data_IF_692049231219
#
_entry.id   IF_692049231219
#
_cell.length_a   1.000
_cell.length_b   1.000
_cell.length_c   1.000
_cell.angle_alpha   90.00
_cell.angle_beta   90.00
_cell.angle_gamma   90.00
#
_symmetry.space_group_name_H-M   'P 1'
#
loop_
_entity.id
_entity.type
_entity.pdbx_description
1 polymer ?
#
# COMPACT_ATOMS: atom_id res chain seq x y z
N UNK A 1 -74.54 -19.94 -24.42
CA UNK A 1 -73.73 -21.55 -24.80
C UNK A 1 -74.28 -22.24 -23.78
N UNK A 2 -75.19 -23.47 -24.81
CA UNK A 2 -75.63 -24.67 -23.36
C UNK A 2 -74.77 -25.35 -22.91
N UNK A 3 -75.01 -26.06 -21.81
CA UNK A 3 -74.08 -27.17 -21.03
C UNK A 3 -74.00 -28.54 -22.46
N UNK A 4 -74.39 -28.58 -23.26
CA UNK A 4 -74.41 -29.39 -24.18
C UNK A 4 -72.86 -29.20 -25.04
N UNK A 5 -73.08 -27.89 -25.19
CA UNK A 5 -72.28 -27.63 -26.59
C UNK A 5 -70.68 -27.04 -25.82
N UNK A 6 -70.83 -26.89 -24.31
CA UNK A 6 -69.68 -26.83 -23.53
C UNK A 6 -68.91 -28.43 -23.18
N UNK A 7 -70.16 -29.23 -23.23
CA UNK A 7 -69.72 -30.27 -23.26
C UNK A 7 -68.21 -31.04 -24.30
N UNK A 8 -69.27 -31.00 -25.53
CA UNK A 8 -68.78 -31.22 -26.53
C UNK A 8 -67.48 -30.25 -26.96
N UNK A 9 -67.21 -29.32 -26.61
CA UNK A 9 -65.77 -28.99 -26.82
C UNK A 9 -65.27 -29.17 -26.36
N UNK A 10 -65.15 -29.29 -24.70
CA UNK A 10 -64.67 -30.32 -23.36
C UNK A 10 -64.11 -31.42 -24.23
N UNK A 11 -64.86 -32.00 -24.57
CA UNK A 11 -64.60 -33.44 -25.61
C UNK A 11 -63.54 -33.42 -26.42
N UNK A 12 -64.07 -32.26 -27.20
CA UNK A 12 -62.75 -32.03 -28.44
C UNK A 12 -61.37 -31.64 -27.95
N UNK A 13 -61.20 -30.86 -26.79
CA UNK A 13 -60.25 -30.59 -26.63
C UNK A 13 -59.59 -31.63 -26.14
N UNK A 14 -60.11 -32.57 -25.33
CA UNK A 14 -59.75 -33.57 -24.26
C UNK A 14 -59.17 -34.33 -25.26
N UNK A 15 -59.64 -34.77 -26.77
CA UNK A 15 -59.44 -35.57 -27.95
C UNK A 15 -58.02 -35.42 -28.63
N UNK A 16 -57.99 -33.92 -28.78
CA UNK A 16 -56.93 -33.42 -28.94
C UNK A 16 -55.34 -33.37 -28.58
N UNK A 17 -55.79 -33.07 -26.65
CA UNK A 17 -54.60 -32.85 -25.62
C UNK A 17 -54.13 -34.46 -25.90
N UNK A 18 -54.94 -35.63 -26.18
CA UNK A 18 -54.95 -36.95 -25.87
C UNK A 18 -53.75 -37.29 -26.89
N UNK A 19 -53.99 -36.99 -28.10
CA UNK A 19 -53.51 -37.20 -29.27
C UNK A 19 -52.14 -36.98 -29.29
N UNK A 20 -51.53 -35.81 -28.69
CA UNK A 20 -50.45 -35.30 -28.23
C UNK A 20 -49.54 -36.40 -27.77
N UNK A 21 -49.87 -36.87 -26.62
CA UNK A 21 -49.04 -37.70 -25.84
C UNK A 21 -49.06 -39.19 -26.09
N UNK A 22 -50.00 -39.80 -27.36
CA UNK A 22 -49.36 -40.77 -28.02
C UNK A 22 -48.60 -40.81 -29.36
N UNK A 23 -47.41 -41.97 -29.36
CA UNK A 23 -47.16 -41.91 -30.87
C UNK A 23 -48.08 -43.85 -31.57
N UNK A 24 -48.39 -43.52 -32.49
CA UNK A 24 -48.92 -44.52 -33.31
C UNK A 24 -47.87 -45.57 -33.61
N UNK A 25 -47.85 -46.95 -33.01
CA UNK A 25 -46.81 -48.13 -33.83
C UNK A 25 -47.01 -48.24 -35.21
N UNK A 26 -45.71 -49.48 -35.40
CA UNK A 26 -45.96 -49.55 -36.98
C UNK A 26 -47.58 -50.69 -36.98
N UNK A 27 -48.51 -50.58 -36.53
CA UNK A 27 -49.92 -51.66 -36.65
C UNK A 27 -50.77 -50.89 -36.26
N UNK A 28 -50.85 -49.34 -36.15
CA UNK A 28 -51.80 -48.58 -35.81
C UNK A 28 -52.12 -48.33 -34.22
N UNK A 29 -51.41 -49.13 -33.40
CA UNK A 29 -51.52 -48.68 -31.95
C UNK A 29 -51.24 -47.70 -31.23
N UNK A 30 -51.72 -47.06 -30.43
CA UNK A 30 -51.68 -45.79 -29.82
C UNK A 30 -50.63 -46.07 -28.80
N UNK A 31 -49.91 -46.42 -28.49
CA UNK A 31 -49.09 -46.17 -26.76
C UNK A 31 -48.64 -44.62 -26.48
N UNK A 32 -48.56 -44.95 -25.01
CA UNK A 32 -47.96 -43.89 -24.38
C UNK A 32 -46.87 -43.17 -25.16
N UNK A 33 -46.33 -42.08 -25.32
CA UNK A 33 -45.10 -41.51 -25.53
C UNK A 33 -44.39 -40.71 -24.55
N UNK A 34 -43.89 -41.56 -24.16
CA UNK A 34 -43.15 -40.96 -22.27
C UNK A 34 -42.10 -39.92 -22.71
N UNK A 35 -41.42 -39.88 -23.75
CA UNK A 35 -40.81 -38.82 -24.01
C UNK A 35 -41.95 -37.55 -23.95
N UNK A 36 -42.50 -37.59 -24.58
CA UNK A 36 -43.75 -36.72 -24.82
C UNK A 36 -44.33 -35.80 -23.50
N UNK A 37 -44.28 -37.04 -22.85
CA UNK A 37 -45.17 -36.77 -21.28
C UNK A 37 -43.66 -36.52 -20.26
N UNK A 38 -42.35 -36.82 -20.46
CA UNK A 38 -41.23 -36.30 -20.03
C UNK A 38 -41.11 -35.16 -19.93
N UNK A 39 -41.73 -33.94 -21.42
CA UNK A 39 -41.09 -32.83 -22.06
C UNK A 39 -42.24 -31.90 -21.19
N UNK A 40 -43.53 -32.83 -21.48
CA UNK A 40 -44.50 -31.35 -20.67
C UNK A 40 -44.52 -31.75 -19.02
N UNK A 41 -44.30 -32.77 -18.76
CA UNK A 41 -43.73 -32.45 -16.92
C UNK A 41 -42.43 -31.68 -16.72
N UNK A 42 -41.90 -31.29 -17.16
CA UNK A 42 -40.71 -30.49 -17.48
C UNK A 42 -41.08 -29.36 -17.79
N UNK A 43 -41.88 -28.75 -19.37
CA UNK A 43 -41.91 -27.72 -18.95
C UNK A 43 -43.36 -26.84 -17.76
N UNK A 44 -43.88 -27.91 -17.13
CA UNK A 44 -45.04 -27.63 -16.17
C UNK A 44 -43.93 -27.06 -14.90
N UNK A 45 -43.14 -28.04 -15.16
CA UNK A 45 -42.07 -27.74 -12.88
C UNK A 45 -41.58 -26.47 -13.62
N UNK A 46 -41.02 -26.08 -14.94
CA UNK A 46 -40.04 -24.54 -15.46
C UNK A 46 -41.34 -23.77 -14.99
N UNK A 47 -42.65 -23.75 -15.53
CA UNK A 47 -43.57 -22.80 -15.88
C UNK A 47 -44.01 -22.41 -14.22
N UNK A 48 -44.11 -23.78 -13.50
CA UNK A 48 -44.32 -23.43 -11.94
C UNK A 48 -43.43 -22.60 -10.77
N UNK A 49 -42.05 -23.36 -11.74
CA UNK A 49 -40.74 -22.55 -10.75
C UNK A 49 -40.58 -21.22 -10.92
N UNK A 50 -41.35 -20.37 -12.24
CA UNK A 50 -41.10 -19.39 -12.73
C UNK A 50 -42.03 -18.42 -12.06
N UNK A 51 -43.34 -18.84 -11.71
CA UNK A 51 -44.59 -18.22 -11.04
C UNK A 51 -43.98 -18.43 -9.96
N UNK A 52 -43.74 -19.64 -8.65
CA UNK A 52 -43.29 -19.33 -7.21
C UNK A 52 -42.42 -18.49 -7.25
N UNK A 53 -41.08 -18.24 -7.98
CA UNK A 53 -40.05 -17.46 -8.18
C UNK A 53 -40.98 -16.24 -8.35
N UNK A 54 -41.48 -16.04 -9.16
CA UNK A 54 -42.10 -14.69 -9.38
C UNK A 54 -43.32 -13.75 -7.77
N UNK A 55 -43.58 -14.75 -7.61
CA UNK A 55 -44.55 -14.50 -5.89
C UNK A 55 -43.94 -14.47 -4.58
N UNK A 56 -42.85 -15.10 -4.87
CA UNK A 56 -41.39 -15.26 -3.97
C UNK A 56 -40.81 -13.81 -3.35
N UNK A 57 -40.57 -12.98 -4.76
CA UNK A 57 -39.94 -11.56 -4.46
C UNK A 57 -40.79 -10.38 -4.42
N UNK A 58 -42.12 -11.08 -4.74
CA UNK A 58 -43.31 -9.80 -4.05
C UNK A 58 -43.23 -9.62 -2.59
N UNK A 59 -43.43 -11.03 -1.80
CA UNK A 59 -44.04 -10.80 -0.73
C UNK A 59 -42.93 -10.62 0.95
N UNK A 60 -41.81 -10.68 0.11
CA UNK A 60 -40.67 -10.69 1.44
C UNK A 60 -39.84 -8.61 1.54
N UNK A 61 -40.28 -7.80 0.75
CA UNK A 61 -39.64 -6.53 0.65
C UNK A 61 -40.20 -5.82 1.92
N UNK A 62 -39.37 -6.15 2.85
CA UNK A 62 -38.86 -5.65 4.04
C UNK A 62 -38.69 -4.22 3.63
N UNK A 63 -39.55 -3.00 4.19
CA UNK A 63 -38.79 -1.99 3.74
C UNK A 63 -37.59 -1.93 4.95
N UNK A 64 -37.14 -0.74 4.61
CA UNK A 64 -35.66 -0.52 4.98
C UNK A 64 -35.88 1.17 5.90
N UNK A 65 -35.71 1.09 7.29
CA UNK A 65 -35.77 2.02 8.20
C UNK A 65 -34.74 3.41 7.43
N UNK A 66 -35.05 4.74 7.39
CA UNK A 66 -34.50 5.90 6.87
C UNK A 66 -33.80 6.33 7.29
N UNK A 67 -32.56 6.71 6.91
CA UNK A 67 -31.32 7.33 7.40
C UNK A 67 -30.20 7.83 6.96
N UNK A 68 -30.59 9.23 7.44
CA UNK A 68 -29.79 10.41 6.73
C UNK A 68 -28.93 11.30 7.17
N UNK A 69 -27.50 11.28 7.21
CA UNK A 69 -26.58 12.09 8.51
C UNK A 69 -26.10 13.19 7.68
N UNK A 70 -25.89 13.71 8.40
CA UNK A 70 -26.16 15.62 7.70
C UNK A 70 -24.15 15.42 7.58
N UNK A 71 -23.46 14.89 8.06
CA UNK A 71 -22.09 14.33 7.71
C UNK A 71 -21.79 13.04 7.68
N UNK A 72 -20.66 12.50 7.15
CA UNK A 72 -20.69 10.94 7.36
C UNK A 72 -18.92 11.24 7.67
N UNK A 73 -17.96 12.25 7.27
CA UNK A 73 -16.51 12.46 7.61
C UNK A 73 -16.72 13.99 7.73
N UNK A 74 -15.80 13.86 9.17
CA UNK A 74 -15.58 15.46 9.76
C UNK A 74 -14.08 15.20 10.28
N UNK A 75 -13.18 16.23 9.90
CA UNK A 75 -12.32 16.73 10.50
C UNK A 75 -12.55 17.62 11.68
N UNK A 76 -11.78 17.21 12.84
CA UNK A 76 -12.18 18.61 14.37
C UNK A 76 -10.85 18.73 14.36
N UNK A 77 -10.45 19.93 15.02
CA UNK A 77 -9.76 20.67 15.68
C UNK A 77 -8.67 20.06 16.36
N UNK A 78 -7.21 19.95 16.83
CA UNK A 78 -6.56 19.55 17.36
C UNK A 78 -7.09 19.91 18.87
N UNK A 79 -7.35 20.42 19.65
CA UNK A 79 -8.09 20.75 21.45
C UNK A 79 -9.25 20.45 21.32
N UNK A 80 -10.03 20.33 19.87
CA UNK A 80 -12.16 20.31 20.00
C UNK A 80 -11.94 18.58 20.58
N UNK A 81 -12.78 18.96 21.33
CA UNK A 81 -13.08 17.84 22.28
C UNK A 81 -14.76 17.25 21.79
N UNK A 82 -15.70 17.68 20.94
CA UNK A 82 -17.10 17.54 21.21
C UNK A 82 -17.13 17.91 19.67
N UNK A 83 -17.62 17.03 19.18
CA UNK A 83 -18.57 16.83 17.98
C UNK A 83 -20.15 16.13 17.91
N UNK A 84 -21.08 17.15 17.19
CA UNK A 84 -22.43 16.24 17.24
C UNK A 84 -22.65 15.99 15.67
N UNK A 85 -23.12 14.68 16.38
CA UNK A 85 -23.82 13.67 15.41
C UNK A 85 -25.33 14.19 15.30
N UNK A 86 -25.69 14.62 13.39
CA UNK A 86 -26.88 14.79 13.35
C UNK A 86 -27.41 14.37 12.18
N UNK A 87 -28.51 14.42 12.08
CA UNK A 87 -29.69 13.68 10.69
C UNK A 87 -30.99 13.94 10.90
N UNK A 88 -31.62 12.26 10.03
CA UNK A 88 -32.93 12.61 10.27
C UNK A 88 -33.21 10.98 9.88
N UNK A 89 -34.10 10.42 10.37
CA UNK A 89 -34.48 9.24 10.23
C UNK A 89 -35.98 9.04 10.35
N UNK A 90 -36.62 8.05 10.11
CA UNK A 90 -37.96 8.08 10.53
C UNK A 90 -38.89 8.22 11.31
N UNK A 91 -40.19 8.76 11.48
CA UNK A 91 -40.59 9.22 12.95
C UNK A 91 -41.22 8.05 13.75
N UNK A 92 -40.78 8.33 14.92
CA UNK A 92 -40.78 7.12 16.09
C UNK A 92 -39.82 5.98 15.75
N UNK A 93 -38.56 6.22 14.85
CA UNK A 93 -37.41 4.89 14.97
C UNK A 93 -36.72 5.82 16.37
N UNK A 94 -35.83 4.59 16.62
CA UNK A 94 -34.74 4.57 17.25
C UNK A 94 -33.59 4.38 16.96
N UNK A 95 -32.44 5.69 17.60
CA UNK A 95 -31.04 5.58 16.93
C UNK A 95 -30.61 5.35 18.02
N UNK A 96 -29.11 4.23 17.15
CA UNK A 96 -28.22 3.95 18.04
C UNK A 96 -26.99 3.99 17.24
N UNK A 97 -25.80 4.38 18.53
CA UNK A 97 -24.27 4.72 17.95
C UNK A 97 -23.36 3.97 19.02
N UNK A 98 -22.37 3.11 17.98
CA UNK A 98 -21.19 2.68 18.66
C UNK A 98 -20.17 3.00 18.43
N UNK A 99 -19.15 3.22 18.99
CA UNK A 99 -17.95 2.47 18.39
C UNK A 99 -17.09 2.24 19.68
N UNK A 100 -15.69 1.49 19.47
CA UNK A 100 -14.78 0.72 20.20
C UNK A 100 -13.87 1.83 20.90
N UNK A 101 -14.14 2.69 19.94
CA UNK A 101 -12.45 4.15 20.14
C UNK A 101 -13.14 4.70 21.28
N UNK A 102 -14.42 5.04 21.24
CA UNK A 102 -15.23 6.05 22.28
C UNK A 102 -15.46 5.31 23.45
N UNK A 103 -15.61 3.42 23.37
CA UNK A 103 -16.35 2.81 24.45
C UNK A 103 -17.94 3.00 24.52
N UNK A 104 -18.23 3.64 23.18
CA UNK A 104 -20.04 3.53 23.21
C UNK A 104 -20.51 2.08 22.71
N UNK A 105 -21.28 1.67 23.38
CA UNK A 105 -22.07 0.19 23.21
C UNK A 105 -23.22 0.63 23.06
N UNK A 106 -23.92 0.48 21.54
CA UNK A 106 -25.48 0.92 21.42
C UNK A 106 -25.88 1.87 22.15
N UNK A 107 -25.39 3.27 22.47
CA UNK A 107 -26.17 4.54 23.02
C UNK A 107 -27.34 4.76 22.46
N UNK A 108 -28.70 4.73 23.37
CA UNK A 108 -30.03 5.18 22.38
C UNK A 108 -29.71 6.69 22.19
N UNK A 109 -29.74 7.31 20.91
CA UNK A 109 -30.49 8.30 20.63
C UNK A 109 -32.16 8.77 20.17
N UNK A 110 -32.73 10.41 20.97
CA UNK A 110 -33.81 10.47 20.99
C UNK A 110 -34.04 10.92 19.95
N UNK A 111 -35.17 10.58 19.29
CA UNK A 111 -35.35 11.50 17.96
C UNK A 111 -36.67 12.46 17.76
N UNK A 112 -36.58 13.32 17.50
CA UNK A 112 -37.32 14.33 17.47
C UNK A 112 -39.30 14.12 16.84
N UNK A 113 -40.42 14.57 17.06
CA UNK A 113 -41.20 14.58 16.17
C UNK A 113 -41.45 14.68 14.42
N UNK A 114 -40.30 15.18 14.21
CA UNK A 114 -40.27 15.19 12.54
C UNK A 114 -39.29 14.51 12.12
N UNK A 115 -38.72 13.69 12.98
CA UNK A 115 -37.68 12.58 12.65
C UNK A 115 -36.43 12.97 12.54
N UNK A 116 -36.02 14.35 13.24
CA UNK A 116 -34.21 14.52 13.52
C UNK A 116 -34.04 14.09 14.21
N UNK A 117 -32.70 13.91 14.41
CA UNK A 117 -31.56 13.83 16.01
C UNK A 117 -30.63 14.59 15.88
N UNK A 118 -29.73 14.64 17.15
CA UNK A 118 -28.76 15.24 17.66
C UNK A 118 -28.11 14.55 18.64
N UNK A 119 -27.33 14.40 18.63
CA UNK A 119 -25.91 13.70 19.69
C UNK A 119 -24.87 14.33 19.61
N UNK A 120 -24.59 14.88 20.84
CA UNK A 120 -23.05 15.59 21.43
C UNK A 120 -22.31 14.11 21.75
N UNK A 121 -21.33 14.14 21.09
CA UNK A 121 -20.09 13.20 21.37
C UNK A 121 -18.77 14.05 22.05
N UNK A 122 -18.26 13.15 23.27
CA UNK A 122 -16.97 13.59 23.25
C UNK A 122 -16.00 12.44 23.13
N UNK A 123 -14.77 13.38 22.31
CA UNK A 123 -13.92 12.85 21.51
C UNK A 123 -12.55 13.28 22.57
N UNK A 124 -11.99 12.36 23.31
CA UNK A 124 -10.65 12.64 24.18
C UNK A 124 -9.42 13.18 23.16
N UNK A 125 -8.82 13.86 23.64
CA UNK A 125 -7.65 14.19 22.78
C UNK A 125 -6.53 13.20 22.49
N UNK A 126 -6.62 12.28 22.99
CA UNK A 126 -5.74 11.28 22.59
C UNK A 126 -6.08 10.32 21.40
N UNK A 127 -7.44 10.66 21.28
CA UNK A 127 -7.93 9.90 20.07
C UNK A 127 -8.23 10.57 18.93
N UNK A 128 -7.36 10.29 17.92
CA UNK A 128 -7.37 10.81 16.54
C UNK A 128 -8.24 10.43 15.52
N UNK A 129 -8.60 9.39 15.27
CA UNK A 129 -9.66 8.63 14.47
C UNK A 129 -10.25 8.17 15.16
N UNK A 130 -11.73 8.12 15.00
CA UNK A 130 -12.69 7.56 15.14
C UNK A 130 -13.78 7.31 14.06
N UNK A 131 -13.99 5.88 14.21
CA UNK A 131 -15.42 5.23 13.67
C UNK A 131 -16.60 5.04 14.54
N UNK A 132 -17.43 5.77 13.84
CA UNK A 132 -19.12 5.91 14.43
C UNK A 132 -19.95 4.58 14.06
N UNK A 133 -20.33 3.68 14.11
CA UNK A 133 -21.53 3.39 13.87
C UNK A 133 -22.87 3.65 14.17
N UNK A 134 -23.72 4.32 13.32
CA UNK A 134 -25.09 5.00 13.77
C UNK A 134 -25.95 4.18 12.78
N UNK A 135 -26.81 3.68 13.79
CA UNK A 135 -28.21 3.00 13.06
C UNK A 135 -29.58 2.96 13.87
N UNK A 136 -30.79 3.10 12.99
CA UNK A 136 -31.55 3.17 12.99
C UNK A 136 -32.89 2.40 13.04
N UNK A 137 -33.57 2.00 13.51
CA UNK A 137 -34.35 0.84 13.54
C UNK A 137 -36.08 1.45 14.11
N UNK A 138 -37.50 0.84 13.07
CA UNK A 138 -38.42 1.23 13.30
C UNK A 138 -38.98 0.26 13.47
N UNK A 139 -40.17 0.06 14.16
CA UNK A 139 -41.09 -1.45 14.18
C UNK A 139 -41.78 -1.57 12.65
N UNK A 140 -41.28 -2.55 12.30
CA UNK A 140 -42.12 -2.98 10.74
C UNK A 140 -41.05 -3.13 9.28
N UNK A 141 -40.05 -2.46 9.70
CA UNK A 141 -39.09 -2.32 9.01
C UNK A 141 -37.51 -3.13 9.64
N UNK A 142 -36.71 -3.02 8.57
CA UNK A 142 -35.49 -3.57 8.34
C UNK A 142 -34.53 -2.42 9.25
N UNK A 143 -33.78 -2.81 10.02
CA UNK A 143 -32.59 -1.61 10.66
C UNK A 143 -31.78 -1.49 9.50
N UNK A 144 -31.74 0.05 9.24
CA UNK A 144 -30.16 0.60 8.50
C UNK A 144 -29.19 1.58 9.77
N UNK A 145 -27.85 0.99 8.93
CA UNK A 145 -26.80 1.46 9.59
C UNK A 145 -26.01 2.11 8.50
N UNK A 146 -25.13 3.30 9.11
CA UNK A 146 -24.10 3.80 8.46
C UNK A 146 -23.04 4.08 9.10
N UNK A 147 -21.72 4.38 8.80
CA UNK A 147 -20.92 5.00 9.57
C UNK A 147 -20.00 6.60 9.28
N UNK A 148 -20.00 6.88 11.02
CA UNK A 148 -19.61 8.60 10.75
C UNK A 148 -18.03 8.37 10.81
N UNK A 149 -16.86 8.99 9.63
CA UNK A 149 -15.68 8.97 10.64
C UNK A 149 -15.29 10.29 10.76
N UNK A 150 -14.48 10.33 12.20
CA UNK A 150 -13.74 11.96 12.24
C UNK A 150 -12.66 11.47 12.77
N UNK A 151 -11.77 12.55 11.60
CA UNK A 151 -10.52 12.60 12.05
C UNK A 151 -9.76 13.94 12.93
N UNK A 152 -8.72 13.77 12.91
CA UNK A 152 -8.05 15.15 13.51
C UNK A 152 -6.29 15.11 12.29
N UNK A 153 -6.21 16.61 12.11
CA UNK A 153 -5.30 16.90 11.45
C UNK A 153 -3.75 15.82 11.99
N UNK A 154 -3.19 15.64 10.28
CA UNK A 154 -1.36 15.04 10.68
C UNK A 154 -0.88 16.65 11.38
N UNK A 155 0.04 16.06 12.12
CA UNK A 155 1.24 16.76 12.71
C UNK A 155 1.94 17.00 12.01
N UNK A 156 2.52 18.04 11.34
CA UNK A 156 2.83 19.01 10.29
C UNK A 156 4.75 18.24 11.09
N UNK A 157 5.56 17.24 9.81
CA UNK A 157 6.62 17.05 9.54
C UNK A 157 7.63 17.57 8.25
N UNK A 158 8.80 17.63 8.33
CA UNK A 158 9.77 17.96 7.23
C UNK A 158 10.93 17.92 7.78
N UNK A 159 11.83 17.19 7.17
CA UNK A 159 13.11 16.93 7.32
C UNK A 159 14.45 17.73 6.07
N UNK A 160 14.79 18.29 6.94
CA UNK A 160 16.04 18.90 5.81
C UNK A 160 16.86 18.25 5.04
N UNK A 161 16.91 18.33 3.36
CA UNK A 161 17.81 18.16 2.79
C UNK A 161 19.06 17.81 3.84
N UNK A 162 19.69 16.72 3.32
CA UNK A 162 21.50 16.84 4.16
C UNK A 162 22.46 16.02 2.73
N UNK A 163 23.47 16.72 3.13
CA UNK A 163 24.73 16.41 1.93
C UNK A 163 25.32 15.87 3.02
N UNK A 164 25.72 14.85 2.72
CA UNK A 164 27.13 13.95 3.38
C UNK A 164 27.97 12.91 2.89
N UNK A 165 29.34 13.58 3.31
CA UNK A 165 30.27 13.31 2.39
C UNK A 165 31.50 12.26 2.87
N UNK A 166 32.43 11.40 2.36
CA UNK A 166 33.05 10.56 2.76
C UNK A 166 34.08 11.03 4.15
N UNK A 167 34.19 12.32 4.39
CA UNK A 167 35.19 13.08 5.32
C UNK A 167 34.41 13.16 6.37
N UNK A 168 32.67 13.21 6.32
CA UNK A 168 31.82 13.04 7.50
C UNK A 168 31.35 11.61 8.22
N UNK A 169 32.24 11.89 9.41
CA UNK A 169 31.39 11.00 10.72
C UNK A 169 30.35 11.33 11.47
N UNK A 170 29.77 12.66 11.03
CA UNK A 170 28.44 13.08 11.79
C UNK A 170 27.64 13.39 10.77
N UNK A 171 26.69 13.30 11.23
CA UNK A 171 25.09 13.69 10.24
C UNK A 171 24.19 14.73 11.09
N UNK A 172 23.71 15.54 10.97
CA UNK A 172 22.85 16.74 11.21
C UNK A 172 21.35 16.47 10.57
N UNK A 173 20.49 15.44 11.32
CA UNK A 173 19.05 15.34 11.05
C UNK A 173 18.66 16.86 11.61
N UNK A 174 17.86 17.72 10.79
CA UNK A 174 17.14 18.66 10.96
C UNK A 174 15.72 18.90 10.24
N UNK A 175 14.69 19.33 10.60
CA UNK A 175 13.67 19.79 10.07
C UNK A 175 12.88 20.50 10.90
N UNK A 176 11.34 20.85 10.25
CA UNK A 176 10.69 21.84 10.77
C UNK A 176 9.50 20.84 11.35
N UNK A 177 8.80 21.22 12.06
CA UNK A 177 7.01 20.42 12.58
C UNK A 177 6.88 21.53 13.38
N UNK A 178 5.65 20.47 13.76
CA UNK A 178 4.51 21.83 14.68
C UNK A 178 5.52 21.82 15.99
N UNK A 179 5.21 23.15 16.70
CA UNK A 179 5.79 23.63 18.36
C UNK A 179 5.49 23.01 18.78
N UNK A 180 6.71 22.34 19.92
CA UNK A 180 6.58 21.33 21.09
C UNK A 180 6.06 19.96 20.67
N UNK A 181 6.24 19.23 19.50
CA UNK A 181 5.64 18.10 19.00
C UNK A 181 6.79 17.23 19.38
N UNK A 182 6.37 16.56 20.05
CA UNK A 182 7.51 15.31 20.45
C UNK A 182 7.75 14.55 18.74
N UNK A 183 9.41 14.21 19.18
CA UNK A 183 9.95 13.73 17.75
C UNK A 183 10.32 12.41 18.20
N UNK A 184 10.57 11.37 17.42
CA UNK A 184 11.13 10.67 17.47
C UNK A 184 11.58 10.04 16.09
N UNK A 185 13.66 9.64 15.94
CA UNK A 185 14.09 9.65 14.68
C UNK A 185 14.58 8.68 14.77
N UNK A 186 14.05 7.30 14.25
CA UNK A 186 14.75 6.00 13.38
C UNK A 186 15.24 5.44 12.69
N UNK A 187 16.30 5.06 12.25
CA UNK A 187 17.26 4.31 11.56
C UNK A 187 17.25 2.63 11.92
N UNK A 188 16.99 2.03 10.94
CA UNK A 188 16.83 0.55 10.88
C UNK A 188 18.44 -0.02 10.24
N UNK A 189 19.04 0.77 9.80
CA UNK A 189 20.18 0.69 8.56
C UNK A 189 21.77 1.16 9.67
N UNK A 190 21.18 1.87 11.00
CA UNK A 190 22.20 2.63 11.73
C UNK A 190 21.69 1.81 12.91
N UNK A 191 21.30 0.73 13.13
CA UNK A 191 20.54 0.34 14.69
C UNK A 191 19.86 1.58 15.36
N UNK A 192 18.68 2.47 15.40
CA UNK A 192 18.17 3.28 15.92
C UNK A 192 17.36 3.32 15.92
N UNK A 193 16.42 3.23 17.25
CA UNK A 193 15.22 2.91 17.15
C UNK A 193 14.32 3.78 18.10
N UNK A 194 15.18 4.72 18.78
CA UNK A 194 13.97 5.58 19.69
C UNK A 194 14.54 7.08 19.93
N UNK A 195 15.48 7.78 19.25
CA UNK A 195 16.16 9.00 19.62
C UNK A 195 14.88 10.13 19.92
N UNK A 196 14.66 10.50 21.08
CA UNK A 196 13.39 11.72 21.36
C UNK A 196 14.00 12.61 21.64
N UNK A 197 13.34 13.72 21.14
CA UNK A 197 13.34 15.13 21.29
C UNK A 197 12.34 15.90 21.12
N UNK A 198 12.40 17.41 21.51
CA UNK A 198 11.20 18.07 21.63
C UNK A 198 11.14 19.27 20.41
N UNK A 199 10.47 19.50 19.51
CA UNK A 199 10.51 21.06 18.60
C UNK A 199 10.64 21.64 19.89
N UNK A 200 11.46 22.82 19.12
CA UNK A 200 11.50 24.24 19.97
C UNK A 200 9.98 25.01 19.83
N UNK A 201 9.82 26.29 19.96
CA UNK A 201 8.70 26.93 19.77
C UNK A 201 8.27 27.49 17.99
N UNK A 202 9.31 27.60 17.51
CA UNK A 202 9.29 27.82 16.22
C UNK A 202 8.97 26.65 15.33
N UNK A 203 9.06 25.10 15.85
CA UNK A 203 8.98 24.03 15.42
C UNK A 203 9.91 23.60 15.01
N UNK A 204 11.07 23.72 14.90
CA UNK A 204 12.69 23.65 14.68
C UNK A 204 12.99 22.25 15.48
N UNK A 205 13.71 21.22 14.73
CA UNK A 205 14.64 20.89 15.75
C UNK A 205 16.37 20.40 14.68
N UNK A 206 17.05 19.87 15.82
CA UNK A 206 18.15 19.35 15.70
C UNK A 206 19.12 18.39 16.02
N UNK A 207 19.40 17.21 16.04
CA UNK A 207 20.22 16.40 16.39
C UNK A 207 21.15 15.68 15.81
N UNK A 208 22.78 15.37 16.19
CA UNK A 208 23.56 14.94 15.54
C UNK A 208 23.91 13.72 15.81
N UNK A 209 23.76 12.69 14.88
CA UNK A 209 24.21 11.00 14.31
C UNK A 209 25.22 10.81 14.44
N UNK A 210 26.23 10.02 14.60
CA UNK A 210 27.32 9.18 14.47
C UNK A 210 26.91 8.26 13.21
N UNK A 211 27.71 8.32 12.26
CA UNK A 211 27.34 7.37 11.03
C UNK A 211 28.41 6.31 11.50
N UNK A 212 28.69 5.28 11.23
CA UNK A 212 29.59 4.34 10.83
C UNK A 212 29.91 4.29 9.66
N UNK A 213 31.41 4.31 9.56
CA UNK A 213 32.26 4.37 8.08
C UNK A 213 32.04 3.32 7.32
N UNK A 214 31.75 2.17 7.43
CA UNK A 214 31.47 0.81 6.59
C UNK A 214 29.63 1.67 5.76
N UNK A 215 28.99 2.31 6.64
CA UNK A 215 27.80 2.90 6.17
C UNK A 215 27.42 4.38 4.57
N UNK A 216 27.58 3.50 3.49
CA UNK A 216 27.11 4.65 2.39
C UNK A 216 25.82 5.21 2.34
N UNK A 217 25.14 4.30 2.22
CA UNK A 217 23.60 4.45 2.50
C UNK A 217 22.92 3.88 3.60
N UNK A 218 21.72 4.65 3.63
CA UNK A 218 20.76 4.36 4.91
C UNK A 218 19.94 5.51 4.99
N UNK A 219 18.81 4.84 5.25
CA UNK A 219 17.36 5.58 5.24
C UNK A 219 17.44 6.20 6.56
N UNK A 220 17.05 8.01 7.01
CA UNK A 220 16.59 8.08 8.25
C UNK A 220 15.27 8.65 8.40
N UNK A 221 14.37 7.80 9.19
CA UNK A 221 13.02 7.81 9.25
C UNK A 221 12.69 9.08 10.95
N UNK A 222 12.12 10.17 10.89
CA UNK A 222 11.60 10.62 11.63
C UNK A 222 9.52 10.71 12.02
N UNK A 223 9.47 10.33 12.89
CA UNK A 223 7.75 10.61 13.54
C UNK A 223 7.92 11.93 14.29
N UNK A 224 6.87 12.77 14.02
CA UNK A 224 6.11 14.20 14.83
C UNK A 224 4.59 13.86 15.33
N UNK A 225 4.98 13.81 17.17
CA UNK A 225 3.49 13.77 17.58
C UNK A 225 3.51 15.08 18.06
N UNK A 226 2.05 16.00 17.73
CA UNK A 226 1.22 16.48 19.13
C UNK A 226 0.33 16.40 19.51
N UNK A 227 -0.11 16.25 20.83
CA UNK A 227 -1.53 15.79 21.72
C UNK A 227 -2.64 16.98 20.62
N UNK A 228 -3.25 15.55 20.08
CA UNK A 228 -4.52 16.07 19.52
C UNK A 228 -4.28 16.37 17.91
N UNK A 229 -3.28 15.40 17.20
CA UNK A 229 -3.14 15.34 16.14
C UNK A 229 -2.34 13.82 15.69
N UNK A 230 -2.77 13.52 14.66
CA UNK A 230 -1.88 12.45 14.29
C UNK A 230 -0.48 12.88 14.38
N UNK A 231 -0.02 11.73 13.86
CA UNK A 231 1.55 11.40 13.89
C UNK A 231 1.90 11.28 12.44
N UNK A 232 2.98 12.51 12.02
CA UNK A 232 3.32 13.31 11.21
C UNK A 232 4.35 12.19 10.57
N UNK A 233 4.99 11.90 9.43
CA UNK A 233 5.94 11.04 9.25
C UNK A 233 6.88 11.40 8.04
N UNK A 234 7.59 11.75 8.10
CA UNK A 234 8.91 12.05 7.37
C UNK A 234 10.41 10.97 6.94
N UNK A 235 10.90 10.93 6.14
CA UNK A 235 12.13 10.28 5.60
C UNK A 235 12.51 10.66 4.51
N UNK A 236 14.26 10.19 4.72
CA UNK A 236 15.67 10.80 4.14
C UNK A 236 16.31 9.73 3.90
N UNK A 237 16.92 9.13 2.49
CA UNK A 237 17.49 8.83 2.02
C UNK A 237 18.46 8.58 2.18
N UNK A 238 19.84 8.80 2.53
CA UNK A 238 20.92 9.31 2.39
C UNK A 238 22.32 8.70 1.57
N UNK A 239 22.85 9.17 0.59
CA UNK A 239 23.43 8.38 0.20
C UNK A 239 24.80 9.54 0.19
N UNK A 240 25.86 8.53 0.76
CA UNK A 240 27.12 9.00 1.26
C UNK A 240 28.64 9.22 -0.22
N UNK A 241 28.71 10.52 -0.41
CA UNK A 241 29.31 11.21 -1.51
C UNK A 241 30.73 10.89 -1.16
N UNK A 242 31.31 9.41 -1.93
CA UNK A 242 32.80 9.34 -2.05
C UNK A 242 33.31 10.39 -3.38
N UNK A 243 34.54 10.92 -2.19
CA UNK A 243 35.13 11.75 -3.27
C UNK A 243 35.97 10.47 -3.86
N UNK A 244 36.39 10.77 -5.35
CA UNK A 244 36.85 9.51 -5.98
C UNK A 244 38.69 10.02 -5.82
N UNK A 245 38.63 8.42 -6.14
CA UNK A 245 40.83 8.57 -5.96
C UNK A 245 40.96 9.10 -6.63
N UNK A 246 42.45 9.93 -6.42
CA UNK A 246 42.79 10.67 -6.72
C UNK A 246 43.49 9.88 -7.92
N UNK A 247 43.99 9.92 -9.32
CA UNK A 247 44.19 8.63 -10.74
C UNK A 247 45.56 8.85 -10.48
N UNK A 248 46.23 7.95 -10.50
CA UNK A 248 47.58 7.20 -10.18
C UNK A 248 48.70 8.43 -11.08
N UNK A 249 49.35 9.24 -10.44
CA UNK A 249 50.40 10.33 -10.92
C UNK A 249 51.32 9.17 -11.45
N UNK A 250 51.25 9.07 -13.21
CA UNK A 250 52.40 8.50 -13.79
C UNK A 250 53.23 9.50 -13.89
N UNK A 251 54.68 9.25 -12.87
CA UNK A 251 55.62 9.68 -13.06
C UNK A 251 56.84 8.88 -13.91
N UNK A 252 56.51 9.76 -15.16
CA UNK A 252 57.89 9.16 -16.27
C UNK A 252 58.91 9.60 -15.67
N UNK A 253 59.75 8.47 -14.99
CA UNK A 253 60.81 9.11 -14.66
C UNK A 253 62.13 8.58 -16.29
N UNK A 254 62.26 9.72 -16.91
CA UNK A 254 63.06 9.43 -18.48
C UNK A 254 64.52 9.31 -17.89
N UNK A 255 65.31 7.98 -17.98
CA UNK A 255 66.36 7.72 -17.84
C UNK A 255 67.12 7.97 -19.10
N UNK A 256 67.67 9.02 -19.27
CA UNK A 256 68.65 9.41 -20.13
C UNK A 256 70.06 8.95 -20.13
N UNK A 257 70.09 7.91 -20.58
CA UNK A 257 71.31 6.88 -20.52
C UNK A 257 71.90 7.49 -21.84
N UNK A 258 73.17 8.26 -21.13
CA UNK A 258 74.45 8.48 -22.47
C UNK A 258 74.85 7.65 -22.74
N UNK A 259 74.48 7.31 -24.22
CA UNK A 259 75.07 6.19 -24.72
C UNK A 259 76.55 6.46 -25.01
N UNK A 260 77.34 6.04 -24.85
CA UNK A 260 78.70 6.31 -24.89
C UNK A 260 79.39 4.48 -25.93
N UNK A 261 79.73 4.91 -26.99
CA UNK A 261 80.05 3.77 -27.85
C UNK A 261 80.84 2.67 -26.88
N UNK A 262 80.13 1.49 -27.00
CA UNK A 262 81.30 0.12 -27.05
C UNK A 262 80.50 -0.87 -27.12
N UNK A 263 80.71 -1.44 -28.54
CA UNK A 263 80.12 -3.00 -28.43
C UNK A 263 80.44 -3.92 -27.20
N UNK A 264 79.15 -3.94 -26.47
CA UNK A 264 78.84 -5.17 -25.72
C UNK A 264 77.55 -5.15 -24.94
N UNK A 265 76.82 -6.03 -25.20
CA UNK A 265 75.36 -6.89 -24.97
C UNK A 265 74.96 -6.55 -23.84
N UNK A 266 73.67 -4.64 -23.82
CA UNK A 266 73.75 -4.10 -22.25
C UNK A 266 72.38 -4.19 -22.37
N UNK A 267 72.01 -5.08 -20.93
CA UNK A 267 70.51 -5.40 -20.42
C UNK A 267 70.01 -3.70 -20.20
N UNK A 268 69.21 -3.75 -20.38
CA UNK A 268 68.39 -2.40 -19.05
C UNK A 268 67.31 -3.30 -19.02
N UNK A 269 67.33 -2.18 -17.43
CA UNK A 269 66.37 -2.70 -16.63
C UNK A 269 65.19 -1.78 -16.41
N UNK A 270 64.34 -2.09 -16.56
CA UNK A 270 62.84 -1.68 -16.52
C UNK A 270 62.26 -1.43 -15.36
N UNK A 271 62.54 -0.78 -14.54
CA UNK A 271 61.61 -0.66 -13.09
C UNK A 271 60.32 -0.21 -13.11
N UNK A 272 59.68 -0.97 -12.83
CA UNK A 272 58.14 0.14 -12.95
C UNK A 272 58.00 -0.15 -11.19
N UNK A 273 57.97 1.41 -10.28
CA UNK A 273 57.53 1.31 -9.46
C UNK A 273 55.80 1.77 -9.04
N UNK A 274 55.08 1.72 -8.09
CA UNK A 274 53.88 1.98 -7.68
C UNK A 274 54.13 2.55 -6.52
N UNK A 275 53.62 3.67 -5.80
CA UNK A 275 53.47 4.71 -5.09
C UNK A 275 55.12 4.78 -4.07
N UNK A 276 56.37 4.70 -4.72
CA UNK A 276 57.16 4.70 -4.64
C UNK A 276 58.15 3.37 -4.44
N UNK A 277 57.33 1.87 -4.27
CA UNK A 277 57.31 0.58 -3.93
C UNK A 277 57.75 -0.28 -5.36
N UNK A 278 59.12 -0.77 -5.48
CA UNK A 278 59.36 -1.63 -7.02
C UNK A 278 58.49 -3.03 -6.89
N UNK A 279 58.07 -2.43 -8.25
CA UNK A 279 56.63 -3.50 -8.33
C UNK A 279 57.58 -5.06 -9.17
N UNK A 280 58.40 -4.49 -10.15
CA UNK A 280 58.99 -6.09 -10.38
C UNK A 280 60.70 -5.77 -11.07
N UNK A 281 61.32 -6.74 -10.41
CA UNK A 281 62.56 -6.89 -11.01
C UNK A 281 62.78 -8.35 -11.56
N UNK A 282 63.14 -8.06 -12.87
CA UNK A 282 63.18 -9.34 -13.82
C UNK A 282 64.44 -8.92 -14.85
N UNK A 283 65.51 -9.27 -14.89
CA UNK A 283 66.70 -9.13 -15.37
C UNK A 283 65.95 -10.56 -17.04
N UNK A 284 65.91 -9.77 -18.29
CA UNK A 284 65.93 -10.29 -19.08
C UNK A 284 66.82 -10.59 -19.60
N UNK A 285 67.47 -11.81 -20.31
CA UNK A 285 68.99 -11.60 -21.52
C UNK A 285 67.95 -11.08 -22.78
N UNK A 286 68.82 -9.70 -23.61
CA UNK A 286 68.68 -9.65 -24.61
C UNK A 286 66.72 -9.27 -25.13
N UNK A 287 66.37 -7.96 -24.23
CA UNK A 287 65.58 -7.31 -24.72
C UNK A 287 65.98 -6.46 -25.93
N UNK A 288 65.54 -6.40 -26.88
CA UNK A 288 65.77 -5.49 -27.91
C UNK A 288 64.52 -3.74 -27.17
N UNK A 289 65.25 -2.85 -27.41
CA UNK A 289 64.65 -1.24 -26.72
C UNK A 289 62.82 -1.91 -26.61
N UNK A 290 62.28 -1.40 -25.82
CA UNK A 290 60.86 -1.60 -25.55
C UNK A 290 60.84 0.25 -25.22
N UNK A 291 60.24 1.21 -25.81
CA UNK A 291 60.40 2.16 -25.76
C UNK A 291 59.31 2.46 -24.96
N UNK A 292 57.89 1.94 -25.04
CA UNK A 292 57.03 2.14 -24.16
C UNK A 292 56.02 1.28 -24.23
N UNK A 293 55.47 0.69 -22.84
CA UNK A 293 54.61 -0.27 -22.79
C UNK A 293 53.36 -0.12 -21.86
N UNK A 294 52.04 0.46 -22.37
CA UNK A 294 50.84 0.99 -21.85
C UNK A 294 50.72 -0.55 -20.30
N UNK A 295 50.11 0.14 -19.61
CA UNK A 295 49.64 -0.78 -18.86
C UNK A 295 48.67 -1.38 -19.44
N UNK A 296 47.68 -1.54 -20.32
CA UNK A 296 46.89 -2.02 -20.89
C UNK A 296 47.25 -3.53 -21.84
N UNK A 297 48.48 -3.03 -22.42
CA UNK A 297 49.97 -4.40 -22.73
C UNK A 297 49.83 -5.25 -22.30
N UNK A 298 50.37 -4.79 -21.12
CA UNK A 298 50.86 -5.66 -20.18
C UNK A 298 50.18 -6.65 -19.43
N UNK A 299 48.40 -6.29 -19.28
CA UNK A 299 47.54 -6.76 -18.76
C UNK A 299 47.07 -7.96 -19.82
N UNK A 300 47.26 -7.81 -21.28
CA UNK A 300 46.74 -8.88 -22.67
C UNK A 300 47.75 -9.51 -22.75
N UNK A 301 48.95 -9.53 -22.37
CA UNK A 301 50.05 -10.47 -23.18
C UNK A 301 51.01 -11.19 -22.07
N UNK A 302 50.94 -10.61 -20.67
CA UNK A 302 51.16 -11.63 -19.93
C UNK A 302 50.34 -11.73 -18.05
N UNK A 303 50.10 -13.34 -18.58
CA UNK A 303 49.27 -14.00 -17.54
C UNK A 303 49.56 -13.29 -16.04
N UNK A 304 48.09 -12.91 -15.19
CA UNK A 304 48.40 -12.70 -14.37
C UNK A 304 48.93 -13.61 -13.39
N UNK A 305 49.84 -13.34 -12.14
CA UNK A 305 50.93 -13.63 -11.87
C UNK A 305 49.86 -14.68 -10.07
N UNK A 306 49.80 -15.75 -10.20
CA UNK A 306 48.91 -16.42 -9.37
C UNK A 306 49.19 -15.90 -7.42
N UNK A 307 50.03 -15.42 -7.52
CA UNK A 307 50.44 -14.95 -6.00
C UNK A 307 50.11 -13.32 -5.73
N UNK A 308 49.53 -12.73 -6.73
CA UNK A 308 48.71 -11.61 -6.32
C UNK A 308 47.01 -12.02 -6.31
N UNK A 309 47.12 -12.42 -5.35
CA UNK A 309 45.04 -12.62 -4.76
C UNK A 309 45.25 -12.39 -3.49
#
# INVERSE_FOLDING_TARGET
MGIKELREKFHDQDKNFSSHFHSTDQNGVKKPSWGKIIIAWLITIIAMSIIVGSISSAIFYEPETNLYLNSVDATIGANETDYVISGNTDINSTVHLSSNELNLNNVSVDVDPNGNFKYKINIPQNVTEVNIAVSSIVTGKLENSTNVYIDRPTTYLSLDNINFTDNDTYLTVSGKTDPNANITILSSDLNIENIRLIADNNGLFKYQLSIPNDKNDFEIKAESQVLGKKIGIDSLSIVRILTPEPEPTVETNTSTYASDNSDTSAGGEVIITKYGEKYHNQVHGNMKHIEYVSLSYAKQHYDPCKICY
#
